data_IF_721984653472
#
_entry.id   IF_721984653472
#
_cell.length_a   1.000
_cell.length_b   1.000
_cell.length_c   1.000
_cell.angle_alpha   90.00
_cell.angle_beta   90.00
_cell.angle_gamma   90.00
#
_symmetry.space_group_name_H-M   'P 1'
#
loop_
_entity.id
_entity.type
_entity.pdbx_description
1 polymer ?
#
# COMPACT_ATOMS: atom_id res chain seq x y z
N UNK A 1 1.32 -15.26 4.75
CA UNK A 1 1.50 -14.85 6.32
C UNK A 1 -0.13 -15.22 6.97
N UNK A 2 0.34 -16.45 7.33
CA UNK A 2 -0.99 -17.27 8.51
C UNK A 2 -1.75 -16.05 9.26
N UNK A 3 -2.75 -16.14 9.37
CA UNK A 3 -3.27 -15.65 10.34
C UNK A 3 -3.34 -16.50 11.09
N UNK A 4 -3.20 -15.56 13.09
CA UNK A 4 -3.39 -16.22 13.68
C UNK A 4 -4.80 -16.53 14.42
N UNK A 5 -5.34 -17.11 13.31
CA UNK A 5 -6.67 -17.27 13.37
C UNK A 5 -7.39 -18.46 12.98
N UNK A 6 -7.49 -19.62 13.95
CA UNK A 6 -7.84 -20.93 13.74
C UNK A 6 -7.22 -21.73 14.81
N UNK A 7 -8.18 -21.23 15.98
CA UNK A 7 -8.33 -22.66 17.02
C UNK A 7 -9.05 -21.81 18.44
N UNK A 8 -10.12 -21.68 18.15
CA UNK A 8 -10.85 -21.48 19.15
C UNK A 8 -12.67 -21.91 18.86
N UNK A 9 -12.63 -22.85 18.32
CA UNK A 9 -14.19 -23.41 17.83
C UNK A 9 -14.68 -24.23 19.15
N UNK A 10 -14.42 -24.44 20.10
CA UNK A 10 -15.32 -24.75 20.93
C UNK A 10 -15.85 -24.44 22.50
N UNK A 11 -16.63 -23.14 22.35
CA UNK A 11 -17.54 -22.62 23.85
C UNK A 11 -18.48 -22.32 22.53
N UNK A 12 -19.52 -23.00 22.53
CA UNK A 12 -21.38 -22.64 22.28
C UNK A 12 -22.20 -21.91 23.30
N UNK A 13 -22.18 -21.02 22.95
CA UNK A 13 -22.71 -19.72 23.70
C UNK A 13 -24.42 -19.92 23.08
N UNK A 14 -25.54 -20.69 24.03
CA UNK A 14 -26.44 -20.71 23.65
C UNK A 14 -26.97 -19.49 23.83
N UNK A 15 -27.58 -19.15 22.42
CA UNK A 15 -28.68 -18.08 22.40
C UNK A 15 -29.59 -18.21 22.33
N UNK A 16 -30.75 -17.62 23.70
CA UNK A 16 -32.25 -18.51 23.86
C UNK A 16 -33.12 -17.30 22.41
N UNK A 17 -33.98 -17.75 21.43
CA UNK A 17 -34.68 -16.88 20.94
C UNK A 17 -35.95 -16.78 21.09
N UNK A 18 -36.67 -15.73 20.91
CA UNK A 18 -38.08 -15.81 20.95
C UNK A 18 -38.32 -14.36 19.46
N UNK A 19 -39.69 -14.72 19.23
CA UNK A 19 -40.44 -15.27 18.40
C UNK A 19 -40.81 -14.38 17.41
N UNK A 20 -40.72 -15.02 16.24
CA UNK A 20 -41.21 -14.41 14.81
C UNK A 20 -42.92 -13.88 14.92
N UNK A 21 -43.51 -12.63 14.39
CA UNK A 21 -44.30 -12.55 13.68
C UNK A 21 -45.75 -12.45 13.75
N UNK A 22 -47.07 -11.44 13.38
CA UNK A 22 -48.09 -11.59 12.75
C UNK A 22 -48.57 -10.27 11.92
N UNK A 23 -48.78 -10.35 11.14
CA UNK A 23 -49.63 -9.51 10.03
C UNK A 23 -50.02 -8.53 10.10
N UNK A 24 -50.20 -7.25 9.12
CA UNK A 24 -50.99 -7.01 7.95
C UNK A 24 -51.59 -5.79 8.00
N UNK A 25 -51.83 -4.79 6.76
CA UNK A 25 -52.58 -4.50 5.89
C UNK A 25 -51.98 -3.84 4.87
N UNK A 26 -52.20 -4.17 3.38
CA UNK A 26 -52.29 -3.22 2.46
C UNK A 26 -52.94 -1.95 2.34
N UNK A 27 -52.67 -1.05 1.09
CA UNK A 27 -53.32 -0.58 0.34
C UNK A 27 -52.27 0.17 -0.83
N UNK A 28 -52.97 -0.47 -1.56
CA UNK A 28 -52.40 0.73 -3.14
C UNK A 28 -52.55 1.91 -3.71
N UNK A 29 -52.19 2.68 -4.20
CA UNK A 29 -52.42 3.23 -5.44
C UNK A 29 -51.38 3.85 -6.51
N UNK A 30 -51.76 3.22 -7.46
CA UNK A 30 -51.45 4.00 -8.99
C UNK A 30 -51.46 5.02 -9.05
N UNK A 31 -50.76 6.22 -9.89
CA UNK A 31 -51.00 7.20 -10.69
C UNK A 31 -49.63 7.67 -11.21
N UNK A 32 -49.23 8.11 -12.57
CA UNK A 32 -49.09 8.82 -13.77
C UNK A 32 -50.29 8.67 -14.82
N UNK A 33 -49.97 9.73 -15.57
CA UNK A 33 -49.06 11.06 -15.98
C UNK A 33 -50.51 11.72 -16.89
N UNK A 34 -50.22 12.75 -16.79
CA UNK A 34 -49.42 12.98 -18.46
C UNK A 34 -48.83 14.37 -18.84
N UNK A 35 -48.60 13.84 -20.29
CA UNK A 35 -47.52 14.94 -21.31
C UNK A 35 -48.14 16.39 -21.46
N UNK A 36 -46.99 17.39 -21.64
CA UNK A 36 -47.42 18.07 -23.23
C UNK A 36 -45.52 18.37 -23.35
N UNK A 37 -45.91 19.10 -24.77
CA UNK A 37 -44.99 19.44 -25.78
C UNK A 37 -44.38 20.75 -25.82
N UNK A 38 -43.48 20.98 -26.22
CA UNK A 38 -42.31 22.03 -25.89
C UNK A 38 -41.45 22.96 -26.68
N UNK A 39 -41.48 22.28 -27.98
CA UNK A 39 -40.05 22.75 -29.24
C UNK A 39 -40.47 24.32 -28.98
N UNK A 40 -39.33 24.94 -28.94
CA UNK A 40 -38.83 26.08 -30.06
C UNK A 40 -37.65 26.14 -29.94
N UNK A 41 -36.43 26.46 -31.53
CA UNK A 41 -35.62 27.55 -32.11
C UNK A 41 -34.00 27.43 -31.65
N UNK A 42 -33.13 27.06 -32.62
CA UNK A 42 -32.46 27.11 -32.83
C UNK A 42 -31.86 28.72 -33.01
N UNK A 43 -30.93 28.92 -32.54
CA UNK A 43 -30.16 30.41 -33.36
C UNK A 43 -28.84 30.26 -33.26
N UNK A 44 -28.02 29.94 -34.38
CA UNK A 44 -26.38 29.87 -34.66
C UNK A 44 -26.06 31.36 -34.55
N UNK A 45 -25.22 31.79 -34.14
CA UNK A 45 -24.41 32.48 -34.67
C UNK A 45 -22.68 32.22 -34.35
N UNK A 46 -22.24 31.99 -35.52
CA UNK A 46 -20.51 31.93 -35.72
C UNK A 46 -20.08 33.38 -35.83
N UNK A 47 -18.72 33.56 -35.06
CA UNK A 47 -17.64 33.54 -35.78
C UNK A 47 -16.55 33.93 -34.58
N UNK A 48 -15.36 33.31 -35.27
CA UNK A 48 -13.90 33.96 -35.08
C UNK A 48 -13.45 35.01 -33.49
N UNK A 49 -12.84 34.01 -32.70
CA UNK A 49 -11.29 34.42 -32.14
C UNK A 49 -10.48 33.98 -32.44
N UNK A 50 -9.41 34.42 -32.85
CA UNK A 50 -7.89 33.85 -33.12
C UNK A 50 -7.38 33.34 -32.65
N UNK A 51 -6.48 32.24 -33.56
CA UNK A 51 -5.22 31.79 -32.92
C UNK A 51 -4.33 32.55 -32.56
N UNK A 52 -3.70 32.20 -31.31
CA UNK A 52 -2.49 33.11 -30.52
C UNK A 52 -1.93 31.56 -30.34
N UNK A 53 -0.38 31.65 -31.18
CA UNK A 53 0.84 30.44 -30.91
C UNK A 53 1.61 30.86 -29.66
N UNK A 54 1.24 29.79 -29.19
CA UNK A 54 2.22 29.36 -27.72
C UNK A 54 2.58 27.85 -27.83
N UNK A 55 3.57 27.95 -28.53
CA UNK A 55 4.47 26.82 -29.44
C UNK A 55 4.78 26.16 -27.77
N UNK A 56 3.82 25.35 -27.42
CA UNK A 56 4.17 24.37 -26.14
C UNK A 56 5.28 23.37 -26.97
N UNK A 57 6.95 23.33 -26.79
CA UNK A 57 7.30 21.95 -27.39
C UNK A 57 6.77 20.62 -26.51
N UNK A 58 5.74 19.85 -26.66
CA UNK A 58 6.00 18.74 -26.44
C UNK A 58 7.00 17.90 -25.91
N UNK A 59 7.68 17.82 -24.71
CA UNK A 59 8.12 16.88 -24.32
C UNK A 59 7.62 15.66 -23.94
N UNK A 60 6.90 14.75 -24.81
CA UNK A 60 6.34 13.65 -23.89
C UNK A 60 7.12 12.63 -24.20
N UNK A 61 8.45 12.72 -24.42
CA UNK A 61 9.54 11.36 -23.81
C UNK A 61 10.44 11.66 -22.27
N UNK A 62 9.79 11.55 -21.72
CA UNK A 62 10.21 11.62 -20.21
C UNK A 62 10.87 10.69 -19.69
N UNK A 63 10.69 9.27 -20.58
CA UNK A 63 11.33 7.94 -20.39
C UNK A 63 13.10 8.37 -20.36
N UNK A 64 13.97 9.83 -20.00
CA UNK A 64 15.09 9.59 -19.69
C UNK A 64 15.55 8.22 -18.92
N UNK A 65 15.47 6.95 -18.99
CA UNK A 65 16.39 6.39 -18.62
C UNK A 65 17.67 7.08 -18.08
N UNK A 66 17.41 6.92 -16.87
CA UNK A 66 18.80 7.39 -15.82
C UNK A 66 20.01 6.68 -16.05
N UNK A 67 20.41 6.38 -17.23
CA UNK A 67 21.78 6.08 -17.20
C UNK A 67 22.78 6.51 -16.58
N UNK A 68 23.06 5.96 -15.19
CA UNK A 68 24.13 7.00 -14.08
C UNK A 68 25.63 7.42 -15.40
N UNK A 69 25.77 9.01 -15.17
CA UNK A 69 26.68 9.35 -15.85
C UNK A 69 27.44 8.48 -16.03
N UNK A 70 28.23 8.39 -17.53
CA UNK A 70 29.08 7.46 -18.46
C UNK A 70 30.14 7.90 -17.57
N UNK A 71 30.84 7.75 -16.59
CA UNK A 71 32.26 8.50 -16.44
C UNK A 71 33.18 7.76 -17.31
N UNK A 72 33.70 8.38 -17.85
CA UNK A 72 34.08 8.82 -18.90
C UNK A 72 35.79 7.23 -19.02
N UNK A 73 35.26 6.87 -19.75
CA UNK A 73 35.66 5.60 -20.36
C UNK A 73 37.36 5.23 -20.40
N UNK A 74 38.08 5.43 -19.45
CA UNK A 74 39.45 4.96 -19.36
C UNK A 74 39.39 4.00 -19.62
N UNK A 75 40.02 3.88 -21.16
CA UNK A 75 40.44 2.50 -21.73
C UNK A 75 41.59 1.77 -20.94
N UNK A 76 40.84 1.07 -20.00
CA UNK A 76 41.74 -0.28 -19.67
C UNK A 76 41.22 -1.05 -20.45
N UNK A 77 41.90 -1.61 -21.38
CA UNK A 77 41.81 -2.86 -22.48
C UNK A 77 41.42 -3.94 -21.91
N UNK A 78 39.78 -4.17 -22.49
CA UNK A 78 39.36 -4.68 -22.29
C UNK A 78 39.69 -6.02 -23.61
N UNK A 79 40.77 -7.00 -23.27
CA UNK A 79 40.78 -7.99 -23.99
C UNK A 79 39.37 -9.26 -23.66
N UNK A 80 39.01 -9.38 -25.27
CA UNK A 80 38.02 -9.76 -25.19
C UNK A 80 37.69 -11.28 -24.67
N UNK A 81 36.85 -10.99 -23.40
CA UNK A 81 35.97 -12.16 -23.03
C UNK A 81 35.04 -12.60 -23.93
N UNK A 82 35.48 -13.57 -24.69
CA UNK A 82 34.86 -14.64 -25.15
C UNK A 82 34.35 -15.45 -24.34
N UNK A 83 32.63 -15.00 -24.25
CA UNK A 83 31.02 -15.92 -24.30
C UNK A 83 31.21 -17.50 -23.79
N UNK A 84 31.66 -17.31 -22.58
CA UNK A 84 31.72 -18.48 -21.86
C UNK A 84 31.14 -17.88 -20.25
N UNK A 85 30.52 -18.36 -20.16
CA UNK A 85 29.50 -17.80 -19.17
C UNK A 85 30.25 -18.85 -17.60
N UNK A 86 30.47 -18.14 -17.27
CA UNK A 86 31.38 -19.38 -15.66
C UNK A 86 29.96 -19.51 -14.96
N UNK A 87 29.80 -20.68 -14.08
CA UNK A 87 28.27 -20.97 -13.06
C UNK A 87 28.81 -20.11 -12.38
N UNK A 88 29.59 -18.61 -11.98
CA UNK A 88 29.27 -18.03 -10.95
C UNK A 88 28.75 -16.96 -11.27
N UNK A 89 28.75 -16.93 -12.40
CA UNK A 89 27.71 -15.68 -13.42
C UNK A 89 26.19 -15.65 -13.16
N UNK A 90 25.64 -16.67 -12.84
CA UNK A 90 24.33 -17.30 -12.59
C UNK A 90 23.98 -16.26 -11.07
N UNK A 91 24.71 -16.65 -10.31
CA UNK A 91 24.84 -15.82 -8.57
C UNK A 91 25.86 -14.38 -8.60
N UNK A 92 26.61 -14.03 -9.06
CA UNK A 92 27.48 -13.14 -9.85
C UNK A 92 27.05 -12.04 -10.51
N UNK A 93 26.70 -10.80 -10.57
CA UNK A 93 27.18 -9.63 -11.40
C UNK A 93 27.94 -9.56 -12.02
N UNK A 94 28.18 -8.48 -12.64
CA UNK A 94 29.75 -7.70 -13.28
C UNK A 94 30.43 -7.15 -12.79
N UNK A 95 29.80 -6.71 -10.96
CA UNK A 95 30.75 -6.15 -10.13
C UNK A 95 31.25 -7.08 -9.09
N UNK A 96 30.94 -8.45 -9.44
CA UNK A 96 31.65 -9.37 -8.57
C UNK A 96 30.51 -9.26 -7.17
N UNK A 97 29.43 -9.23 -7.40
CA UNK A 97 27.93 -9.10 -6.07
C UNK A 97 27.17 -10.10 -6.76
N UNK A 98 26.35 -10.66 -5.57
CA UNK A 98 25.40 -11.21 -5.49
C UNK A 98 24.05 -11.09 -6.59
N UNK A 99 23.67 -11.10 -7.16
CA UNK A 99 22.33 -10.82 -8.39
C UNK A 99 21.45 -10.08 -7.08
N UNK A 100 20.78 -9.25 -7.92
CA UNK A 100 19.41 -8.44 -6.90
C UNK A 100 18.66 -9.73 -6.64
N UNK A 101 18.09 -10.59 -7.92
CA UNK A 101 16.92 -11.73 -7.15
C UNK A 101 17.42 -13.03 -6.46
N UNK A 102 18.80 -13.10 -5.94
CA UNK A 102 19.33 -13.50 -5.35
C UNK A 102 19.51 -12.47 -3.94
N UNK A 103 19.63 -11.66 -3.84
CA UNK A 103 19.71 -10.95 -2.69
C UNK A 103 17.96 -10.85 -2.01
N UNK A 104 17.35 -11.06 -3.19
CA UNK A 104 15.48 -10.65 -2.39
C UNK A 104 14.83 -11.86 -2.03
N UNK A 105 15.66 -13.14 -2.80
CA UNK A 105 15.43 -14.36 -2.14
C UNK A 105 16.02 -14.73 -0.69
N UNK A 106 17.22 -14.64 -0.67
CA UNK A 106 17.71 -14.69 0.80
C UNK A 106 16.74 -13.50 1.79
N UNK A 107 16.43 -12.37 1.48
CA UNK A 107 16.27 -11.63 2.16
C UNK A 107 14.36 -12.18 2.62
N UNK A 108 13.58 -12.55 1.58
CA UNK A 108 12.25 -12.86 2.04
C UNK A 108 12.24 -14.86 2.81
N UNK A 109 13.46 -15.19 2.50
CA UNK A 109 13.60 -16.74 3.21
C UNK A 109 13.87 -16.34 4.68
N UNK A 110 14.19 -15.37 5.13
CA UNK A 110 15.27 -15.19 6.07
C UNK A 110 13.99 -14.43 6.64
N UNK A 111 13.21 -13.18 6.48
CA UNK A 111 12.27 -12.60 7.00
C UNK A 111 10.89 -13.45 7.30
N UNK A 112 10.89 -14.08 5.75
CA UNK A 112 9.88 -15.46 6.58
C UNK A 112 10.32 -16.62 7.81
N UNK A 113 11.69 -16.98 7.56
CA UNK A 113 12.02 -17.83 8.28
C UNK A 113 11.74 -17.05 10.35
N UNK A 114 12.19 -15.94 10.42
CA UNK A 114 11.89 -15.24 11.62
C UNK A 114 11.20 -14.90 12.13
N UNK A 115 10.04 -15.04 10.58
CA UNK A 115 8.02 -14.69 11.24
C UNK A 115 7.91 -15.91 11.79
N UNK A 116 8.64 -17.64 11.11
CA UNK A 116 7.51 -18.70 11.49
C UNK A 116 8.69 -19.10 12.96
N UNK A 117 9.55 -18.38 13.04
CA UNK A 117 10.44 -18.88 14.51
C UNK A 117 9.58 -17.85 15.64
N UNK A 118 9.18 -16.47 15.48
CA UNK A 118 8.62 -15.69 16.39
C UNK A 118 7.21 -16.49 16.30
N UNK A 119 6.20 -16.88 15.61
CA UNK A 119 4.81 -17.36 15.65
C UNK A 119 5.10 -19.10 16.41
N UNK A 120 6.07 -19.14 16.10
CA UNK A 120 6.16 -20.73 17.01
C UNK A 120 6.36 -20.58 18.01
N UNK A 121 7.42 -19.65 18.73
CA UNK A 121 7.68 -19.66 19.72
C UNK A 121 6.88 -18.91 20.72
N UNK A 122 5.58 -18.02 20.31
CA UNK A 122 4.69 -17.86 20.84
C UNK A 122 3.77 -18.66 21.26
N UNK A 123 3.51 -19.85 20.09
CA UNK A 123 2.63 -20.83 19.62
C UNK A 123 2.77 -21.83 21.99
N UNK A 124 4.46 -21.91 21.14
CA UNK A 124 5.04 -23.11 22.20
C UNK A 124 4.79 -22.36 23.98
N UNK A 125 5.19 -21.15 24.14
CA UNK A 125 4.88 -20.04 25.14
C UNK A 125 3.77 -20.53 25.80
N UNK A 126 2.62 -20.33 24.58
CA UNK A 126 0.88 -20.61 25.31
C UNK A 126 0.80 -21.77 25.47
N UNK A 127 1.59 -22.41 25.15
CA UNK A 127 1.30 -24.01 25.45
C UNK A 127 1.90 -24.39 26.87
N UNK A 128 2.91 -23.72 27.01
CA UNK A 128 3.78 -24.12 28.20
C UNK A 128 3.00 -23.41 29.38
N UNK A 129 2.32 -22.47 29.53
CA UNK A 129 1.85 -21.72 30.55
C UNK A 129 0.84 -22.19 30.82
N UNK A 130 1.03 -22.30 32.20
CA UNK A 130 -0.47 -22.49 33.15
C UNK A 130 -1.85 -22.39 32.99
N UNK A 131 -2.96 -22.78 33.09
CA UNK A 131 -4.24 -22.35 32.86
C UNK A 131 -4.87 -20.69 32.50
N UNK A 132 -4.27 -20.57 33.77
CA UNK A 132 -4.50 -18.96 33.96
C UNK A 132 -3.68 -18.41 33.05
N UNK A 133 -2.40 -18.06 33.30
CA UNK A 133 -1.37 -17.73 32.32
C UNK A 133 -1.77 -17.56 31.04
N UNK A 134 -1.91 -18.68 30.27
CA UNK A 134 -2.27 -19.28 28.70
C UNK A 134 -4.10 -18.19 28.68
N UNK A 135 -4.78 -18.36 29.38
CA UNK A 135 -6.20 -17.63 29.29
C UNK A 135 -5.61 -15.96 29.29
N UNK A 136 -4.75 -15.71 30.23
CA UNK A 136 -4.40 -14.22 30.26
C UNK A 136 -2.91 -13.98 28.69
N UNK A 137 -3.13 -14.48 28.30
CA UNK A 137 -1.94 -14.54 27.29
C UNK A 137 -2.83 -14.23 25.98
N UNK A 138 -3.32 -15.28 25.54
CA UNK A 138 -4.20 -15.50 24.79
C UNK A 138 -5.47 -14.24 24.85
N UNK A 139 -6.14 -13.94 25.57
CA UNK A 139 -6.95 -12.39 26.15
C UNK A 139 -6.02 -11.23 25.47
N UNK A 140 -4.64 -11.21 25.79
CA UNK A 140 -3.85 -10.01 24.72
C UNK A 140 -3.34 -10.40 23.59
N UNK A 141 -3.12 -11.53 22.98
CA UNK A 141 -2.89 -11.84 21.69
C UNK A 141 -4.37 -11.91 20.38
N UNK A 142 -5.72 -11.97 21.26
CA UNK A 142 -6.55 -11.35 20.92
C UNK A 142 -7.41 -10.29 21.09
N UNK A 143 -6.85 -9.36 22.17
CA UNK A 143 -7.18 -7.72 22.34
C UNK A 143 -6.79 -7.05 21.57
N UNK A 144 -6.87 -5.88 22.33
CA UNK A 144 -5.92 -4.47 21.82
C UNK A 144 -4.76 -4.40 21.32
N UNK A 145 -3.81 -5.11 21.84
CA UNK A 145 -2.22 -5.55 21.41
C UNK A 145 -2.30 -6.31 20.00
N UNK A 146 -3.39 -7.49 19.80
CA UNK A 146 -3.05 -8.36 18.70
C UNK A 146 -2.36 -7.63 17.42
N UNK A 147 -3.24 -6.68 16.65
CA UNK A 147 -2.45 -5.87 15.64
C UNK A 147 -1.30 -5.04 15.58
N UNK A 148 -1.11 -4.36 16.87
CA UNK A 148 0.30 -3.53 17.14
C UNK A 148 1.34 -4.24 16.97
N UNK A 149 0.83 -5.57 17.99
CA UNK A 149 2.17 -6.71 17.82
C UNK A 149 2.42 -7.41 16.49
N UNK A 150 1.17 -7.63 16.02
CA UNK A 150 1.71 -8.42 14.69
C UNK A 150 1.76 -7.65 13.56
N UNK A 151 2.03 -5.91 13.70
CA UNK A 151 2.64 -5.36 12.32
C UNK A 151 3.91 -4.71 13.12
N UNK A 152 4.23 -4.84 13.97
CA UNK A 152 5.30 -4.74 14.83
C UNK A 152 6.26 -6.48 14.58
N UNK A 153 5.86 -7.19 14.53
CA UNK A 153 6.38 -8.39 14.38
C UNK A 153 6.54 -8.68 12.81
N UNK A 154 6.07 -7.88 11.77
CA UNK A 154 6.22 -7.02 9.99
C UNK A 154 7.35 -6.51 10.36
N UNK A 155 7.42 -5.33 10.75
CA UNK A 155 8.34 -3.88 10.58
C UNK A 155 9.56 -4.16 10.76
N UNK A 156 10.10 -5.06 12.16
CA UNK A 156 10.87 -4.72 12.71
C UNK A 156 11.77 -5.56 12.08
N UNK A 157 11.73 -7.10 12.14
CA UNK A 157 12.57 -7.81 11.50
C UNK A 157 12.68 -7.42 9.62
N UNK A 158 11.56 -7.07 9.24
CA UNK A 158 11.46 -6.15 7.32
C UNK A 158 13.30 -5.06 7.02
N UNK A 159 12.73 -4.58 8.49
CA UNK A 159 13.93 -3.67 8.37
C UNK A 159 15.24 -3.69 9.02
N UNK A 160 15.47 -4.71 10.30
CA UNK A 160 16.74 -5.03 10.50
C UNK A 160 17.62 -5.97 9.34
N UNK A 161 16.44 -6.96 8.83
CA UNK A 161 17.22 -8.02 7.98
C UNK A 161 17.24 -6.65 6.73
N UNK A 162 16.80 -6.08 6.13
CA UNK A 162 16.87 -4.94 4.75
C UNK A 162 17.59 -4.37 5.14
N UNK A 163 18.12 -4.18 6.16
CA UNK A 163 19.39 -3.20 6.51
C UNK A 163 21.09 -4.03 6.93
N UNK A 164 20.26 -5.51 7.47
CA UNK A 164 21.55 -6.50 7.40
C UNK A 164 21.96 -7.05 5.96
N UNK A 165 21.13 -7.16 5.20
CA UNK A 165 21.23 -7.52 3.78
C UNK A 165 21.63 -6.33 2.45
N UNK A 166 21.77 -5.29 3.15
CA UNK A 166 21.97 -4.32 1.99
C UNK A 166 23.34 -3.55 2.74
N UNK A 167 23.72 -4.15 3.96
CA UNK A 167 24.84 -4.25 4.79
C UNK A 167 25.88 -5.14 4.32
N UNK A 168 25.71 -6.26 4.29
CA UNK A 168 26.63 -7.22 3.34
C UNK A 168 26.56 -7.54 2.06
N UNK A 169 25.63 -7.13 1.38
CA UNK A 169 25.51 -7.54 0.35
C UNK A 169 25.28 -6.49 -0.88
N UNK A 170 25.61 -5.28 -0.29
CA UNK A 170 25.21 -4.03 -1.04
C UNK A 170 26.37 -2.94 -0.68
N UNK A 171 26.84 -3.27 0.64
CA UNK A 171 27.53 -1.75 1.52
C UNK A 171 27.11 -1.02 1.37
N UNK A 172 25.43 -0.93 1.61
CA UNK A 172 24.86 0.68 1.48
C UNK A 172 24.34 1.09 3.32
N UNK A 173 24.86 1.94 3.50
CA UNK A 173 24.57 2.12 4.99
C UNK A 173 23.23 2.17 5.23
N UNK A 174 22.89 2.43 6.59
CA UNK A 174 21.27 2.31 7.07
C UNK A 174 20.57 3.70 6.47
N UNK A 175 20.79 4.65 6.10
CA UNK A 175 20.43 5.74 4.95
C UNK A 175 19.58 5.40 4.01
N UNK A 176 20.29 4.27 3.60
CA UNK A 176 19.97 3.75 2.03
C UNK A 176 18.08 2.82 1.96
N UNK A 177 17.88 2.58 3.17
CA UNK A 177 16.70 2.32 3.43
C UNK A 177 15.95 3.38 3.26
N UNK A 178 16.00 4.82 3.65
CA UNK A 178 14.73 5.44 3.21
C UNK A 178 14.22 5.93 4.61
N UNK A 179 14.60 5.48 5.54
CA UNK A 179 14.07 5.26 7.11
C UNK A 179 14.69 6.78 7.57
N UNK A 180 15.49 7.46 7.05
CA UNK A 180 16.29 8.50 7.82
C UNK A 180 15.55 9.54 7.94
N UNK A 181 15.96 10.21 9.17
CA UNK A 181 14.99 11.34 9.15
C UNK A 181 16.21 12.70 8.74
N UNK A 182 15.92 13.24 7.10
CA UNK A 182 16.55 13.70 6.14
C UNK A 182 15.83 15.25 6.15
N UNK A 183 16.50 16.22 5.90
CA UNK A 183 15.89 17.76 5.77
C UNK A 183 14.71 17.56 4.70
N UNK A 184 13.40 17.94 5.47
CA UNK A 184 12.10 17.73 4.61
C UNK A 184 11.82 16.26 4.90
N UNK A 185 12.37 15.48 6.12
CA UNK A 185 11.47 14.18 6.32
C UNK A 185 10.03 14.50 6.40
N UNK A 186 9.51 15.50 7.74
CA UNK A 186 8.26 15.38 8.16
C UNK A 186 7.40 16.51 6.93
N UNK A 187 7.83 17.23 6.20
CA UNK A 187 6.88 17.63 5.02
C UNK A 187 6.83 16.58 3.66
N UNK A 188 7.03 15.88 3.79
CA UNK A 188 7.25 14.62 3.01
C UNK A 188 6.17 13.75 3.06
N UNK A 189 6.27 13.09 4.77
CA UNK A 189 5.14 12.44 5.50
C UNK A 189 4.25 13.05 5.54
N UNK A 190 4.08 14.33 5.83
CA UNK A 190 2.84 15.38 5.86
C UNK A 190 1.99 15.64 4.67
N UNK A 191 2.49 15.50 3.51
CA UNK A 191 2.27 15.42 2.04
C UNK A 191 1.60 14.18 1.93
N UNK A 192 2.61 13.26 1.73
CA UNK A 192 1.83 11.77 1.56
C UNK A 192 0.62 11.50 2.45
N UNK A 193 0.16 11.94 3.94
CA UNK A 193 -0.79 11.86 4.89
C UNK A 193 -1.85 12.89 3.63
N UNK A 194 -1.59 13.48 3.68
CA UNK A 194 -2.88 14.55 2.68
C UNK A 194 -3.21 14.05 1.67
N UNK A 195 -2.37 13.79 0.55
CA UNK A 195 -2.36 12.65 -1.10
C UNK A 195 -2.87 11.17 -1.13
N UNK A 196 -3.00 10.52 0.19
CA UNK A 196 -2.88 9.48 0.83
C UNK A 196 -4.55 9.70 1.30
N UNK A 197 -5.36 10.63 2.16
CA UNK A 197 -6.05 10.44 2.56
C UNK A 197 -6.93 11.23 1.26
N UNK A 198 -6.93 12.35 0.30
CA UNK A 198 -7.22 12.61 -0.66
C UNK A 198 -7.33 11.59 -1.72
N UNK A 199 -6.67 10.74 -2.34
CA UNK A 199 -6.53 9.73 -2.85
C UNK A 199 -7.54 8.75 -2.46
N UNK A 200 -8.03 8.71 -1.04
CA UNK A 200 -9.37 7.95 -0.42
C UNK A 200 -10.52 8.54 -0.98
N UNK A 201 -10.39 10.44 -0.48
CA UNK A 201 -11.48 10.66 -0.36
C UNK A 201 -11.97 11.00 -2.20
N UNK A 202 -10.98 10.98 -2.89
CA UNK A 202 -11.50 10.81 -4.08
C UNK A 202 -12.03 9.30 -4.76
N UNK A 203 -11.64 8.45 -4.54
CA UNK A 203 -12.04 6.89 -4.64
C UNK A 203 -13.76 6.95 -3.72
N UNK A 204 -13.80 7.24 -2.69
CA UNK A 204 -14.76 7.77 -2.15
C UNK A 204 -15.89 8.45 -2.74
N UNK A 205 -15.83 9.75 -2.89
CA UNK A 205 -16.73 10.49 -3.55
C UNK A 205 -16.63 9.66 -5.32
N UNK A 206 -16.15 9.31 -6.03
CA UNK A 206 -16.31 8.50 -6.96
C UNK A 206 -17.59 7.33 -6.85
N UNK A 207 -17.57 6.28 -6.16
CA UNK A 207 -18.84 5.75 -5.26
C UNK A 207 -19.23 6.23 -5.16
N UNK A 208 -19.42 7.87 -3.99
CA UNK A 208 -20.81 8.14 -4.06
C UNK A 208 -21.76 8.87 -4.80
N UNK A 209 -20.89 9.21 -5.74
CA UNK A 209 -21.83 10.07 -6.44
C UNK A 209 -22.66 8.61 -7.57
N UNK A 210 -21.96 7.98 -7.47
CA UNK A 210 -22.52 6.50 -8.71
C UNK A 210 -23.61 6.03 -7.75
N UNK A 211 -23.93 6.36 -6.15
CA UNK A 211 -25.11 5.84 -5.18
C UNK A 211 -24.54 4.67 -4.37
N UNK A 212 -23.26 4.88 -4.15
CA UNK A 212 -22.99 3.74 -3.50
C UNK A 212 -22.70 3.85 -1.91
N UNK A 213 -22.18 4.77 -1.36
CA UNK A 213 -21.94 5.13 0.08
C UNK A 213 -23.04 6.21 0.37
N UNK A 214 -23.42 5.74 1.73
CA UNK A 214 -23.93 6.85 2.70
C UNK A 214 -23.32 6.68 4.05
N UNK A 215 -23.33 8.13 4.82
CA UNK A 215 -22.62 8.57 6.07
C UNK A 215 -23.21 8.66 6.63
N UNK A 216 -23.53 7.67 7.70
CA UNK A 216 -24.26 8.40 9.46
C UNK A 216 -22.88 8.97 10.35
N UNK A 217 -22.92 9.58 11.21
CA UNK A 217 -22.17 9.87 12.46
C UNK A 217 -22.18 8.83 13.39
N UNK A 218 -21.03 7.70 13.19
CA UNK A 218 -20.66 6.91 14.35
C UNK A 218 -21.44 7.26 15.27
N UNK A 219 -22.27 6.21 16.31
CA UNK A 219 -23.09 6.39 17.43
C UNK A 219 -22.06 6.75 18.25
N UNK A 220 -22.97 7.78 19.58
CA UNK A 220 -22.86 9.18 19.36
C UNK A 220 -21.61 9.42 20.65
N UNK A 221 -21.15 10.71 20.48
CA UNK A 221 -20.10 11.42 21.19
C UNK A 221 -18.51 11.26 21.31
N UNK A 222 -17.66 12.02 21.11
CA UNK A 222 -16.24 12.67 21.51
C UNK A 222 -16.42 12.21 22.32
N UNK A 223 -16.71 10.72 22.91
CA UNK A 223 -16.26 10.09 24.18
C UNK A 223 -14.47 9.73 23.75
N UNK A 224 -14.36 9.37 25.32
CA UNK A 224 -12.67 9.13 25.59
C UNK A 224 -12.65 8.00 24.63
N UNK A 225 -13.34 6.73 24.28
CA UNK A 225 -13.43 5.41 23.74
C UNK A 225 -13.14 6.19 22.00
N UNK A 226 -14.18 7.24 21.47
CA UNK A 226 -13.70 7.34 20.71
C UNK A 226 -12.42 8.24 20.17
N UNK A 227 -12.23 8.61 20.86
CA UNK A 227 -10.81 9.03 20.86
C UNK A 227 -9.47 8.17 21.17
N UNK A 228 -9.61 7.69 21.71
CA UNK A 228 -8.65 6.37 22.09
C UNK A 228 -8.67 5.52 21.13
N UNK A 229 -9.61 5.28 20.53
CA UNK A 229 -9.64 4.73 19.36
C UNK A 229 -8.97 5.04 18.23
N UNK A 230 -9.55 6.51 17.55
CA UNK A 230 -9.17 7.01 16.90
C UNK A 230 -7.63 7.31 16.47
N UNK A 231 -7.66 7.78 17.87
CA UNK A 231 -5.82 7.98 17.59
C UNK A 231 -4.90 6.72 18.05
N UNK A 232 -5.68 5.45 18.87
CA UNK A 232 -5.25 4.26 18.94
C UNK A 232 -4.33 3.18 17.50
N UNK A 233 -5.98 3.98 16.36
CA UNK A 233 -6.13 3.04 15.07
C UNK A 233 -5.02 4.15 13.94
N UNK A 234 -4.55 5.36 14.49
CA UNK A 234 -4.08 5.96 13.62
C UNK A 234 -2.14 5.24 13.93
N UNK A 235 -1.70 4.86 15.01
CA UNK A 235 -0.35 4.38 15.47
C UNK A 235 -0.65 2.48 14.73
N UNK A 236 -1.80 2.08 14.79
CA UNK A 236 -1.98 0.81 14.37
C UNK A 236 -1.76 0.81 12.78
N UNK A 237 -2.03 1.51 11.78
CA UNK A 237 -2.32 1.54 10.36
C UNK A 237 -0.91 2.46 9.85
N UNK A 238 -0.03 3.08 11.53
CA UNK A 238 1.21 3.52 10.62
C UNK A 238 2.17 2.40 11.08
N UNK A 239 1.98 1.49 11.72
CA UNK A 239 2.76 0.59 12.03
C UNK A 239 2.76 -0.42 10.75
N UNK A 240 0.89 -0.80 10.33
CA UNK A 240 0.77 -1.50 8.84
C UNK A 240 1.61 -1.51 8.05
N UNK A 241 0.90 0.37 7.47
CA UNK A 241 1.76 0.53 6.37
C UNK A 241 3.03 0.63 6.68
N UNK A 242 4.09 1.00 7.40
CA UNK A 242 5.25 0.96 7.73
C UNK A 242 5.94 -0.74 7.53
N UNK A 243 5.51 -1.56 8.16
CA UNK A 243 5.40 -3.40 7.88
C UNK A 243 5.82 -3.32 6.38
N UNK A 244 4.69 -3.10 5.65
CA UNK A 244 4.44 -3.81 4.39
C UNK A 244 5.54 -2.81 3.59
N UNK A 245 5.52 -1.22 3.70
CA UNK A 245 6.37 -0.54 3.04
C UNK A 245 7.81 -0.91 3.41
N UNK A 246 8.33 -1.49 4.08
CA UNK A 246 9.87 -1.98 4.54
C UNK A 246 9.35 -3.37 3.66
N UNK A 247 8.62 -4.29 4.44
CA UNK A 247 9.00 -5.73 2.99
C UNK A 247 8.58 -6.02 1.33
N UNK A 248 8.48 -4.76 0.52
CA UNK A 248 8.49 -4.28 -0.60
C UNK A 248 8.95 -3.11 -1.23
N UNK A 249 8.90 -2.01 -0.54
CA UNK A 249 9.37 -0.93 -0.83
C UNK A 249 10.81 -0.44 -0.22
N UNK A 250 11.06 -0.84 0.87
CA UNK A 250 12.17 -0.96 1.42
C UNK A 250 13.52 -1.54 1.02
N UNK A 251 14.20 -2.32 1.48
CA UNK A 251 15.21 -3.46 0.86
C UNK A 251 14.96 -3.92 -0.95
N UNK A 252 13.74 -4.34 -1.23
CA UNK A 252 13.49 -5.33 -2.47
C UNK A 252 13.48 -4.25 -3.12
N UNK A 253 12.50 -3.31 -3.27
CA UNK A 253 12.09 -2.21 -4.54
C UNK A 253 13.78 -1.63 -4.85
N UNK A 254 14.45 -1.33 -3.40
CA UNK A 254 15.62 -0.70 -4.06
C UNK A 254 16.50 -1.38 -4.19
N UNK A 255 16.93 -2.86 -4.07
CA UNK A 255 17.78 -3.80 -4.76
C UNK A 255 17.28 -3.83 -6.11
N UNK A 256 16.24 -3.84 -6.61
CA UNK A 256 15.73 -4.05 -7.94
C UNK A 256 16.22 -2.64 -8.74
N UNK A 257 15.57 -1.51 -7.85
CA UNK A 257 16.17 -0.64 -8.97
C UNK A 257 17.66 -0.27 -8.80
N UNK A 258 18.27 -0.47 -8.12
CA UNK A 258 19.94 -0.02 -8.22
C UNK A 258 20.66 -0.98 -9.59
N UNK A 259 19.67 -2.60 -9.77
CA UNK A 259 19.83 -3.16 -10.97
C UNK A 259 19.46 -3.28 -12.05
N UNK A 260 18.39 -2.96 -11.91
CA UNK A 260 17.15 -2.49 -13.50
C UNK A 260 16.17 -1.70 -13.53
N UNK A 261 15.85 -1.91 -14.70
CA UNK A 261 14.90 -0.45 -15.25
C UNK A 261 14.23 -0.22 -14.36
N UNK A 262 13.72 1.33 -13.57
CA UNK A 262 12.60 1.26 -12.83
C UNK A 262 11.23 0.60 -12.89
N UNK A 263 10.93 0.67 -14.37
CA UNK A 263 9.36 0.04 -14.52
C UNK A 263 9.72 -1.82 -14.45
N UNK A 264 10.63 -2.53 -15.16
CA UNK A 264 11.09 -3.54 -13.85
C UNK A 264 11.22 -3.82 -12.97
N UNK A 265 11.63 -2.63 -12.00
CA UNK A 265 11.78 -3.11 -10.26
C UNK A 265 10.65 -3.33 -10.11
N UNK A 266 9.55 -1.76 -10.49
CA UNK A 266 8.03 -1.43 -10.20
C UNK A 266 7.19 -2.58 -10.17
N UNK A 267 7.18 -3.15 -11.07
CA UNK A 267 5.39 -3.68 -11.91
C UNK A 267 5.95 -4.80 -10.97
N UNK A 268 6.55 -5.83 -10.89
CA UNK A 268 6.87 -7.09 -10.25
C UNK A 268 6.55 -7.05 -8.57
N UNK A 269 7.59 -5.76 -7.84
CA UNK A 269 7.70 -5.61 -6.60
C UNK A 269 5.72 -5.17 -6.36
N UNK A 270 4.68 -4.77 -7.27
CA UNK A 270 3.49 -4.45 -6.83
C UNK A 270 2.75 -5.38 -6.63
N UNK A 271 2.92 -6.74 -8.15
CA UNK A 271 2.41 -8.00 -7.88
C UNK A 271 2.44 -8.62 -7.13
N UNK A 272 3.52 -8.70 -6.61
CA UNK A 272 3.97 -9.52 -5.54
C UNK A 272 3.27 -9.11 -4.26
N UNK A 273 3.02 -7.70 -3.86
CA UNK A 273 2.25 -7.19 -3.06
C UNK A 273 1.06 -7.41 -2.84
N UNK A 274 0.32 -7.58 -4.50
CA UNK A 274 -1.35 -8.17 -4.61
C UNK A 274 -1.33 -9.52 -4.55
N UNK A 275 -0.40 -10.28 -4.89
CA UNK A 275 -0.33 -11.51 -4.55
C UNK A 275 -0.41 -11.62 -2.99
N UNK A 276 0.41 -10.73 -1.90
CA UNK A 276 0.07 -11.54 -0.50
C UNK A 276 -1.25 -11.16 -0.20
N UNK A 277 -2.32 -10.25 -0.91
CA UNK A 277 -3.54 -9.84 -0.65
C UNK A 277 -4.64 -10.73 -0.84
N UNK A 278 -4.02 -11.92 -1.21
CA UNK A 278 -5.01 -12.97 -1.65
C UNK A 278 -5.39 -13.62 0.02
N UNK A 279 -4.24 -13.35 0.87
CA UNK A 279 -4.42 -14.08 2.45
C UNK A 279 -5.70 -13.17 3.07
N UNK A 280 -6.09 -12.21 2.61
CA UNK A 280 -6.88 -10.96 3.23
C UNK A 280 -8.69 -11.86 3.49
N UNK A 281 -9.10 -11.26 4.56
CA UNK A 281 -10.51 -11.65 4.60
C UNK A 281 -11.50 -11.05 3.40
N UNK A 282 -12.55 -11.57 3.67
CA UNK A 282 -13.68 -11.26 2.54
C UNK A 282 -13.25 -10.76 0.88
N UNK A 283 -12.41 -12.00 0.41
CA UNK A 283 -11.60 -11.48 -0.87
C UNK A 283 -13.13 -11.63 -1.75
N UNK A 284 -12.98 -10.77 -2.97
CA UNK A 284 -13.68 -10.94 -3.86
C UNK A 284 -14.32 -12.00 -4.75
N UNK A 285 -14.89 -12.41 -5.24
CA UNK A 285 -15.13 -13.57 -6.04
C UNK A 285 -14.82 -13.16 -7.42
N UNK A 286 -15.30 -14.19 -8.73
CA UNK A 286 -15.09 -14.18 -10.04
C UNK A 286 -14.22 -13.07 -10.53
N UNK A 287 -14.93 -12.38 -11.19
CA UNK A 287 -13.91 -11.38 -11.92
C UNK A 287 -14.02 -10.03 -11.22
N UNK A 288 -14.39 -9.45 -9.95
CA UNK A 288 -13.90 -8.62 -9.06
C UNK A 288 -12.24 -9.01 -8.72
N UNK A 289 -12.60 -10.43 -8.60
CA UNK A 289 -10.92 -10.83 -7.88
C UNK A 289 -9.73 -9.75 -8.62
N UNK A 290 -10.02 -9.88 -10.23
CA UNK A 290 -9.45 -9.61 -10.88
C UNK A 290 -8.69 -7.90 -10.56
N UNK A 291 -10.03 -6.96 -10.38
CA UNK A 291 -10.03 -5.82 -9.90
C UNK A 291 -9.54 -5.22 -8.40
N UNK A 292 -9.71 -6.40 -7.72
CA UNK A 292 -9.00 -6.23 -6.46
C UNK A 292 -7.67 -6.11 -6.56
N UNK A 293 -7.42 -7.29 -7.15
CA UNK A 293 -5.49 -7.19 -8.01
C UNK A 293 -5.08 -6.19 -8.85
N UNK A 294 -5.58 -6.05 -9.60
CA UNK A 294 -5.44 -5.03 -10.38
C UNK A 294 -5.16 -3.35 -9.43
N UNK A 295 -6.40 -3.41 -8.83
CA UNK A 295 -6.11 -2.12 -7.61
C UNK A 295 -5.33 -2.04 -6.70
N UNK A 296 -4.66 -3.07 -6.06
CA UNK A 296 -3.56 -3.38 -5.08
C UNK A 296 -2.45 -3.38 -5.70
N UNK A 297 -1.89 -3.65 -7.26
CA UNK A 297 -1.24 -3.95 -7.78
C UNK A 297 -0.74 -1.96 -8.03
N UNK A 298 -1.89 -1.69 -8.57
CA UNK A 298 -1.63 -0.20 -8.72
C UNK A 298 -1.42 0.57 -7.68
N UNK A 299 -1.96 0.45 -6.35
CA UNK A 299 -1.32 1.33 -5.15
C UNK A 299 0.11 0.61 -4.76
N UNK A 300 0.22 -0.47 -4.85
CA UNK A 300 1.79 -0.69 -4.97
C UNK A 300 2.82 0.18 -6.11
N UNK A 301 2.45 0.44 -7.37
CA UNK A 301 2.66 0.95 -8.23
C UNK A 301 3.31 2.45 -7.77
N UNK A 302 1.79 3.04 -7.03
CA UNK A 302 1.60 4.63 -6.49
C UNK A 302 2.45 4.97 -5.38
N UNK A 303 2.68 3.78 -4.41
CA UNK A 303 3.52 4.09 -2.70
C UNK A 303 5.01 3.94 -3.52
N UNK A 304 5.41 2.76 -4.94
CA UNK A 304 6.96 2.89 -5.51
C UNK A 304 6.97 4.26 -6.36
N UNK A 305 6.39 4.68 -7.00
CA UNK A 305 6.46 6.08 -7.43
C UNK A 305 6.36 7.52 -6.40
N UNK A 306 5.82 7.06 -5.75
CA UNK A 306 5.91 8.00 -4.01
C UNK A 306 7.92 7.85 -3.49
N UNK A 307 7.71 6.81 -3.27
CA UNK A 307 9.37 6.22 -3.03
C UNK A 307 9.80 6.84 -4.15
N UNK A 308 10.29 6.66 -5.34
CA UNK A 308 10.80 6.94 -6.23
C UNK A 308 11.21 8.84 -6.69
N UNK A 309 10.10 9.43 -6.38
CA UNK A 309 9.93 10.46 -6.41
C UNK A 309 10.85 11.29 -5.06
N UNK A 310 11.11 10.89 -4.17
CA UNK A 310 11.83 11.27 -2.56
C UNK A 310 12.95 10.44 -2.24
N UNK A 311 13.39 9.41 -2.96
CA UNK A 311 14.23 8.67 -2.49
C UNK A 311 14.42 8.05 -0.62
N UNK A 312 12.87 8.11 -0.36
CA UNK A 312 12.91 8.27 1.11
C UNK A 312 11.07 8.00 1.38
N UNK A 313 11.20 6.83 2.69
CA UNK A 313 9.79 6.20 3.15
C UNK A 313 9.19 7.17 3.89
N UNK A 314 9.50 8.42 3.72
CA UNK A 314 8.30 8.96 4.52
C UNK A 314 7.05 9.01 3.93
N UNK A 315 7.52 9.40 2.16
CA UNK A 315 6.22 9.65 1.05
C UNK A 315 5.36 8.68 1.09
N UNK A 316 5.73 7.24 0.78
CA UNK A 316 5.14 6.34 0.84
C UNK A 316 4.27 5.82 1.78
N UNK A 317 4.91 6.14 3.29
CA UNK A 317 4.28 5.70 4.44
C UNK A 317 3.14 6.30 4.52
N UNK A 318 3.44 8.24 4.28
CA UNK A 318 2.89 8.57 4.82
C UNK A 318 1.28 8.91 3.63
N UNK A 319 1.50 8.41 2.28
CA UNK A 319 0.41 8.24 1.50
C UNK A 319 -0.68 6.98 1.88
N UNK A 320 0.39 5.59 2.66
CA UNK A 320 -0.04 4.67 2.55
C UNK A 320 -1.33 4.45 3.83
N UNK A 321 -0.37 4.54 5.16
CA UNK A 321 -1.23 5.10 6.53
C UNK A 321 -2.52 5.34 6.71
N UNK A 322 -2.44 6.76 5.66
CA UNK A 322 -3.37 7.89 5.59
C UNK A 322 -4.51 7.38 4.79
N UNK A 323 -4.40 6.38 3.65
CA UNK A 323 -5.53 5.56 2.68
C UNK A 323 -6.05 4.53 3.64
N UNK A 324 -5.26 3.84 4.50
CA UNK A 324 -5.95 2.95 5.30
C UNK A 324 -6.71 3.83 6.39
N UNK A 325 -5.51 4.74 7.49
CA UNK A 325 -6.61 4.82 8.42
C UNK A 325 -7.92 5.98 8.35
N UNK A 326 -7.94 6.66 6.97
CA UNK A 326 -9.24 7.79 6.43
C UNK A 326 -10.52 6.48 5.63
N UNK A 327 -10.20 5.37 5.25
CA UNK A 327 -10.54 4.41 5.42
C UNK A 327 -11.53 3.70 6.15
N UNK A 328 -10.44 3.26 7.13
CA UNK A 328 -11.60 2.45 8.50
C UNK A 328 -11.18 3.37 9.55
N UNK A 329 -11.01 3.97 9.80
CA UNK A 329 -11.66 5.19 11.23
C UNK A 329 -11.95 6.32 11.00
N UNK A 330 -11.95 7.16 9.64
CA UNK A 330 -13.08 8.34 9.20
C UNK A 330 -13.41 8.13 8.75
N UNK A 331 -14.01 6.72 7.50
CA UNK A 331 -15.23 6.60 6.97
C UNK A 331 -15.76 5.61 7.57
N UNK A 332 -15.61 4.61 8.41
CA UNK A 332 -16.09 3.13 8.87
C UNK A 332 -16.09 2.00 7.97
N UNK A 333 -15.36 2.19 6.58
CA UNK A 333 -15.38 1.22 5.40
C UNK A 333 -13.95 -0.04 5.91
N UNK A 334 -14.75 -1.05 5.35
CA UNK A 334 -13.53 -2.23 5.46
C UNK A 334 -12.11 -1.81 4.61
N UNK A 335 -11.09 -2.21 5.27
CA UNK A 335 -9.34 -1.70 5.27
C UNK A 335 -9.13 -3.72 4.22
N UNK A 336 -9.12 -3.31 3.41
CA UNK A 336 -9.02 -4.49 2.54
C UNK A 336 -9.26 -5.96 2.73
N UNK A 337 -10.84 -5.68 3.47
CA UNK A 337 -11.13 -6.80 3.67
C UNK A 337 -11.62 -6.76 5.58
N UNK A 338 -10.79 -6.08 5.94
CA UNK A 338 -10.76 -6.39 7.39
C UNK A 338 -11.18 -5.33 7.88
N UNK A 339 -12.34 -5.70 8.69
CA UNK A 339 -13.62 -4.84 9.21
C UNK A 339 -13.10 -4.66 10.98
N UNK A 340 -12.39 -4.84 11.93
CA UNK A 340 -11.67 -4.93 12.93
C UNK A 340 -10.96 -4.07 13.79
N UNK A 341 -10.09 -3.87 12.59
CA UNK A 341 -8.94 -2.76 13.23
C UNK A 341 -9.54 -1.23 13.88
N UNK A 342 -10.86 -0.68 13.83
CA UNK A 342 -11.24 0.19 13.94
C UNK A 342 -12.59 -0.50 14.10
N UNK A 343 -12.92 -0.38 15.65
CA UNK A 343 -14.21 -0.45 16.61
C UNK A 343 -15.13 0.57 16.50
N UNK A 344 -14.57 2.19 16.43
CA UNK A 344 -15.52 3.21 16.47
C UNK A 344 -15.27 4.16 15.21
N UNK A 345 -15.16 4.00 14.89
CA UNK A 345 -14.99 5.21 13.40
C UNK A 345 -16.17 6.49 13.69
N UNK A 346 -15.07 7.92 13.18
CA UNK A 346 -15.95 8.72 12.99
C UNK A 346 -17.61 8.62 11.90
N UNK A 347 -17.29 8.38 10.75
CA UNK A 347 -18.22 7.95 10.12
C UNK A 347 -18.75 6.29 9.91
N UNK A 348 -19.99 5.97 9.94
CA UNK A 348 -20.13 4.65 9.65
C UNK A 348 -20.91 4.80 7.87
N UNK A 349 -20.38 4.54 7.13
CA UNK A 349 -20.49 3.86 5.63
C UNK A 349 -21.61 2.48 5.66
N UNK A 350 -22.45 3.15 5.27
CA UNK A 350 -23.55 2.01 4.29
C UNK A 350 -23.26 1.65 2.96
N UNK A 351 -22.82 0.78 2.53
CA UNK A 351 -22.55 0.42 0.85
C UNK A 351 -23.80 0.09 0.63
N UNK A 352 -24.66 0.98 -0.29
CA UNK A 352 -25.65 0.47 -1.20
C UNK A 352 -25.44 0.32 -2.93
N UNK A 353 -24.39 0.65 -2.96
CA UNK A 353 -24.01 0.70 -4.36
C UNK A 353 -24.09 -0.90 -4.92
N UNK A 354 -23.37 -0.73 -6.25
CA UNK A 354 -22.67 -1.85 -6.99
C UNK A 354 -21.17 -1.94 -6.43
N UNK A 355 -21.64 -3.50 -6.63
CA UNK A 355 -20.06 -3.86 -5.57
C UNK A 355 -19.32 -4.14 -6.69
N UNK A 356 -19.68 -4.07 -7.96
CA UNK A 356 -18.21 -3.27 -8.92
C UNK A 356 -17.84 -2.28 -8.83
N UNK A 357 -18.13 -1.00 -8.12
CA UNK A 357 -18.26 0.42 -8.08
C UNK A 357 -17.40 0.35 -6.77
N UNK A 358 -17.92 -0.10 -5.55
CA UNK A 358 -17.70 0.40 -3.81
C UNK A 358 -16.40 -0.85 -3.85
N UNK A 359 -16.22 -1.97 -4.45
CA UNK A 359 -15.86 -3.41 -3.98
C UNK A 359 -16.15 -4.30 -2.48
N UNK A 360 -17.62 -3.68 -2.40
CA UNK A 360 -18.51 -4.42 -1.22
C UNK A 360 -17.78 -5.23 -0.13
N UNK A 361 -17.57 -5.87 0.22
CA UNK A 361 -17.75 -6.63 1.80
C UNK A 361 -15.33 -6.32 1.65
N UNK A 362 -14.97 -6.39 0.58
CA UNK A 362 -13.42 -5.99 0.75
C UNK A 362 -13.07 -4.54 1.30
N UNK A 363 -13.95 -3.61 0.62
CA UNK A 363 -14.05 -2.19 1.05
C UNK A 363 -14.03 -1.70 -0.17
N UNK A 364 -13.52 -0.01 -0.43
CA UNK A 364 -13.50 0.66 -1.77
C UNK A 364 -12.40 -0.07 -2.37
N UNK A 365 -10.79 -0.91 -1.70
CA UNK A 365 -10.16 -1.36 -3.00
C UNK A 365 -10.82 -2.59 -3.87
N UNK A 366 -11.73 -3.00 -3.61
CA UNK A 366 -12.17 -4.30 -4.54
C UNK A 366 -12.61 -3.72 -5.92
N UNK A 367 -13.33 -1.96 -5.84
CA UNK A 367 -13.83 -1.46 -6.57
C UNK A 367 -13.48 -0.58 -7.68
N UNK A 368 -14.04 -0.15 -9.20
CA UNK A 368 -13.47 0.43 -10.32
C UNK A 368 -13.11 1.92 -9.69
N UNK A 369 -14.03 2.26 -8.50
CA UNK A 369 -13.57 3.71 -7.74
C UNK A 369 -12.27 4.26 -7.69
N UNK A 370 -11.87 2.80 -6.67
CA UNK A 370 -10.79 2.73 -6.52
C UNK A 370 -9.36 3.08 -8.39
N UNK A 371 -9.58 2.19 -8.71
CA UNK A 371 -9.17 2.13 -10.07
C UNK A 371 -8.76 3.61 -10.15
N UNK A 372 -10.13 4.36 -10.38
CA UNK A 372 -9.62 5.54 -11.39
C UNK A 372 -9.23 6.71 -10.05
N UNK A 373 -9.60 6.60 -8.91
CA UNK A 373 -8.76 7.00 -7.46
C UNK A 373 -7.24 6.72 -7.59
N UNK A 374 -6.71 5.89 -7.78
CA UNK A 374 -5.19 5.36 -8.14
C UNK A 374 -4.72 5.83 -9.18
N UNK A 375 -5.34 5.80 -10.71
CA UNK A 375 -4.51 6.38 -11.50
C UNK A 375 -4.58 7.75 -12.14
N UNK A 376 -5.58 8.48 -11.49
CA UNK A 376 -5.34 10.04 -11.11
C UNK A 376 -4.09 10.34 -10.06
N UNK A 377 -4.32 9.73 -8.75
CA UNK A 377 -3.49 9.51 -7.62
C UNK A 377 -1.86 9.83 -8.04
N UNK A 378 -1.76 8.29 -9.06
CA UNK A 378 -0.52 7.84 -10.01
C UNK A 378 0.18 8.86 -10.63
N UNK A 379 -0.82 9.00 -11.59
CA UNK A 379 -0.43 10.07 -12.50
C UNK A 379 -0.17 11.67 -12.33
N UNK A 380 -0.87 12.38 -11.28
CA UNK A 380 -0.61 13.38 -10.35
C UNK A 380 0.79 13.40 -9.59
N UNK A 381 1.07 12.41 -9.02
CA UNK A 381 2.37 12.05 -8.38
C UNK A 381 3.90 11.74 -9.27
N UNK A 382 3.25 11.60 -10.68
CA UNK A 382 4.19 11.36 -11.48
C UNK A 382 4.37 12.76 -12.11
N UNK A 383 3.78 13.36 -12.34
CA UNK A 383 3.79 14.94 -13.09
C UNK A 383 4.24 16.20 -12.73
N UNK A 384 3.61 15.84 -11.16
CA UNK A 384 3.70 17.04 -9.85
C UNK A 384 5.24 17.17 -10.10
N UNK A 385 5.95 18.80 -9.62
CA UNK A 385 6.89 18.89 -9.71
C UNK A 385 7.31 18.92 -8.21
N UNK A 386 6.80 19.14 -7.48
CA UNK A 386 6.59 19.40 -5.84
C UNK A 386 7.97 18.25 -5.21
N UNK A 387 7.84 16.90 -5.31
CA UNK A 387 8.80 16.36 -5.13
C UNK A 387 10.03 15.97 -5.27
N UNK A 388 11.00 16.31 -4.69
CA UNK A 388 12.69 15.95 -5.77
C UNK A 388 13.22 15.24 -4.73
N UNK A 389 13.97 14.19 -5.49
CA UNK A 389 14.66 13.19 -4.52
C UNK A 389 15.54 13.99 -3.27
N UNK A 390 15.68 13.18 -2.13
CA UNK A 390 16.38 13.61 -1.08
C UNK A 390 18.07 13.59 -1.96
N UNK A 391 18.88 14.52 -1.74
CA UNK A 391 20.24 14.52 -2.34
C UNK A 391 20.94 13.48 -2.29
N UNK A 392 20.89 13.52 -0.43
CA UNK A 392 21.79 12.44 0.06
C UNK A 392 21.16 11.26 0.22
N UNK A 393 19.88 10.61 0.10
CA UNK A 393 19.62 9.88 -0.26
C UNK A 393 19.76 9.16 -1.51
N UNK A 394 19.43 10.13 -2.87
CA UNK A 394 19.91 9.28 -4.23
C UNK A 394 21.05 8.92 -4.24
N UNK A 395 22.56 9.02 -4.09
CA UNK A 395 23.86 8.44 -4.52
C UNK A 395 23.35 7.02 -3.55
N UNK A 396 22.20 6.32 -3.12
CA UNK A 396 22.45 5.18 -2.70
C UNK A 396 20.66 4.25 -3.26
N UNK A 397 20.68 5.25 -4.49
CA UNK A 397 19.52 4.30 -5.06
C UNK A 397 19.40 4.53 -6.72
N UNK A 398 20.75 5.26 -6.88
CA UNK A 398 20.91 5.36 -8.57
C UNK A 398 21.99 4.46 -8.89
N UNK A 399 22.04 2.72 -9.40
CA UNK A 399 23.04 2.49 -9.87
C UNK A 399 23.58 1.75 -8.74
N UNK A 400 24.13 0.69 -9.05
CA UNK A 400 24.54 -0.29 -8.53
C UNK A 400 26.41 0.29 -7.97
N UNK A 401 26.59 0.26 -6.84
CA UNK A 401 27.67 0.64 -6.46
C UNK A 401 28.99 -0.68 -6.42
N UNK A 402 30.19 0.13 -6.94
CA UNK A 402 31.47 -0.80 -7.00
C UNK A 402 32.04 -1.33 -5.94
N UNK A 403 32.70 -2.62 -6.03
CA UNK A 403 33.04 -2.99 -4.92
C UNK A 403 34.02 -2.14 -4.17
N UNK A 404 33.79 -2.09 -2.51
CA UNK A 404 35.21 -0.77 -2.11
C UNK A 404 35.65 0.34 -2.30
N UNK A 405 34.71 1.12 -3.16
CA UNK A 405 35.06 2.14 -3.32
C UNK A 405 35.19 3.42 -1.96
N UNK A 406 34.62 2.90 -0.63
CA UNK A 406 34.84 4.18 0.13
C UNK A 406 35.38 3.38 1.51
N UNK A 407 36.50 2.13 1.19
CA UNK A 407 37.66 1.90 2.37
C UNK A 407 39.00 2.89 2.20
N UNK A 408 39.05 3.64 0.91
CA UNK A 408 40.18 4.95 1.02
C UNK A 408 40.29 6.48 2.00
N UNK A 409 38.60 6.84 2.27
CA UNK A 409 38.58 8.31 2.77
C UNK A 409 38.71 8.00 4.10
#
# INVERSE_FOLDING_TARGET
MMSVSLAVSGVTYAHSSPPSSVTSTAKRANTSPPNSHGALRRRGFGSSFKLSCLSARSDITGLRVYHAPRRERRRTTSADRSADMTPLDIFLNRHDRLRSGWRLAIFWALDHAVAVALVTTIYAVVFLATHETRAQIIGRLTGALAYPLQFFIMFVPAVLLGWTCGRLFEDVPWRALGWTIHRGWLRNFLWGTLLGAGALALATLISTLGGGFHFALGAPGLTREFAKTFVGAAGVYVLLGAGEEALFRGYPLQTMMRSLPFVIAVVPSSILFAYLHLNNPNLPNGSRLVVMILNTTLAGVWMAVGFWRTRSMWLPLGLHWAWNWTMGSLLGLPVSGITNLTRAPLLRATDTGSQWLTGGTYGLEGGLACTAALIIATIFLWRTRRFKPAEELKIYTDGELPKNVDREA
#
